data_IF_726169935419
#
_entry.id   IF_726169935419
#
_cell.length_a   1.000
_cell.length_b   1.000
_cell.length_c   1.000
_cell.angle_alpha   90.00
_cell.angle_beta   90.00
_cell.angle_gamma   90.00
#
_symmetry.space_group_name_H-M   'P 1'
#
loop_
_entity.id
_entity.type
_entity.pdbx_description
1 polymer ?
#
# COMPACT_ATOMS: atom_id res chain seq x y z
N UNK A 1 36.71 -0.57 -12.10
CA UNK A 1 35.48 0.56 -11.76
C UNK A 1 34.34 -0.85 -11.48
N UNK A 2 34.49 -0.89 -10.52
CA UNK A 2 33.05 -2.13 -10.07
C UNK A 2 31.97 -1.40 -10.60
N UNK A 3 31.12 -2.15 -11.59
CA UNK A 3 29.95 -1.71 -11.74
C UNK A 3 28.92 -1.30 -10.41
N UNK A 4 28.86 -0.13 -10.26
CA UNK A 4 28.08 0.25 -8.22
C UNK A 4 26.93 -0.45 -9.18
N UNK A 5 26.32 -1.43 -8.13
CA UNK A 5 25.31 -2.04 -7.76
C UNK A 5 24.35 -0.46 -8.05
N UNK A 6 23.29 -0.09 -9.03
CA UNK A 6 22.38 0.77 -9.12
C UNK A 6 21.60 0.47 -8.37
N UNK A 7 20.76 0.57 -7.18
CA UNK A 7 19.62 -0.01 -6.83
C UNK A 7 18.64 -0.22 -7.64
N UNK A 8 18.25 -1.18 -7.47
CA UNK A 8 17.02 -1.40 -8.47
C UNK A 8 15.82 -1.23 -7.70
N UNK A 9 15.55 -0.11 -8.53
CA UNK A 9 14.16 0.72 -8.15
C UNK A 9 12.44 0.12 -8.51
N UNK A 10 11.33 0.04 -8.21
CA UNK A 10 10.02 -0.30 -8.19
C UNK A 10 9.93 0.97 -9.02
N UNK A 11 8.66 1.29 -10.16
CA UNK A 11 7.74 2.77 -10.20
C UNK A 11 6.84 2.55 -9.97
N UNK A 12 6.03 3.38 -9.09
CA UNK A 12 4.95 3.53 -8.85
C UNK A 12 4.53 5.18 -9.50
N UNK A 13 3.00 4.50 -10.37
CA UNK A 13 2.62 5.57 -11.05
C UNK A 13 1.54 6.67 -9.78
N UNK A 14 1.62 7.95 -9.39
CA UNK A 14 0.80 7.92 -8.49
C UNK A 14 -0.86 8.17 -8.48
N UNK A 15 -0.99 8.60 -9.56
CA UNK A 15 -2.70 8.38 -10.16
C UNK A 15 -3.22 6.87 -10.22
N UNK A 16 -2.53 6.49 -10.30
CA UNK A 16 -2.75 4.69 -9.53
C UNK A 16 -4.00 4.69 -8.28
N UNK A 17 -3.46 5.87 -7.85
CA UNK A 17 -4.13 6.08 -6.19
C UNK A 17 -6.02 6.16 -5.97
N UNK A 18 -5.80 6.65 -7.81
CA UNK A 18 -7.62 7.35 -7.89
C UNK A 18 -8.09 5.80 -8.67
N UNK A 19 -7.48 5.12 -9.36
CA UNK A 19 -7.64 3.84 -10.02
C UNK A 19 -8.36 2.46 -9.14
N UNK A 20 -9.89 2.28 -9.18
CA UNK A 20 -10.03 0.50 -8.83
C UNK A 20 -8.68 -0.33 -8.90
N UNK A 21 -8.14 -0.78 -10.34
CA UNK A 21 -7.71 -1.19 -10.77
C UNK A 21 -6.00 -0.66 -10.43
N UNK A 22 -5.98 0.50 -10.11
CA UNK A 22 -4.13 0.23 -9.97
C UNK A 22 -3.20 0.03 -9.29
N UNK A 23 -2.14 0.25 -9.69
CA UNK A 23 -1.22 -0.80 -9.32
C UNK A 23 -0.94 -2.09 -9.58
N UNK A 24 -1.69 -2.58 -10.65
CA UNK A 24 -1.72 -3.93 -11.29
C UNK A 24 -3.13 -4.79 -9.99
N UNK A 25 -4.51 -3.84 -10.23
CA UNK A 25 -5.05 -4.52 -9.48
C UNK A 25 -4.42 -4.43 -7.75
N UNK A 26 -3.75 -4.02 -7.41
CA UNK A 26 -2.95 -4.51 -6.02
C UNK A 26 -1.65 -5.68 -5.97
N UNK A 27 -1.40 -6.08 -6.97
CA UNK A 27 -0.30 -6.87 -7.31
C UNK A 27 0.96 -6.75 -7.59
N UNK A 28 1.09 -5.23 -8.14
CA UNK A 28 2.27 -4.99 -8.53
C UNK A 28 3.46 -5.46 -7.59
N UNK A 29 3.51 -5.88 -6.56
CA UNK A 29 4.80 -6.23 -5.78
C UNK A 29 4.51 -7.75 -5.66
N UNK A 30 3.43 -8.53 -6.22
CA UNK A 30 3.90 -10.28 -5.79
C UNK A 30 4.95 -10.83 -6.58
N UNK A 31 5.15 -10.72 -7.84
CA UNK A 31 7.02 -11.23 -8.36
C UNK A 31 7.62 -10.56 -7.83
N UNK A 32 7.59 -9.84 -6.75
CA UNK A 32 8.73 -9.67 -6.24
C UNK A 32 9.27 -10.31 -5.00
N UNK A 33 7.84 -10.23 -3.70
CA UNK A 33 7.89 -10.90 -2.62
C UNK A 33 7.65 -11.98 -2.51
N UNK A 34 7.28 -12.76 -3.93
CA UNK A 34 7.18 -14.78 -4.02
C UNK A 34 8.60 -14.88 -4.56
N UNK A 35 9.56 -13.82 -4.96
CA UNK A 35 11.01 -14.52 -5.50
C UNK A 35 11.74 -14.19 -4.39
N UNK A 36 11.21 -13.57 -3.35
CA UNK A 36 12.17 -13.27 -1.92
C UNK A 36 11.50 -14.58 -0.52
N UNK A 37 11.10 -14.90 -1.38
CA UNK A 37 10.07 -15.62 0.26
C UNK A 37 8.83 -15.84 0.83
N UNK A 38 8.28 -14.59 0.20
CA UNK A 38 7.34 -14.24 0.69
C UNK A 38 5.52 -14.45 0.49
N UNK A 39 6.29 -15.66 -0.90
CA UNK A 39 5.25 -15.57 -1.90
C UNK A 39 4.13 -16.74 -1.60
N UNK A 40 3.99 -17.22 -0.53
CA UNK A 40 3.13 -18.37 -0.01
C UNK A 40 2.26 -18.31 1.43
N UNK A 41 2.64 -17.05 1.70
CA UNK A 41 1.53 -16.43 2.64
C UNK A 41 0.29 -16.74 3.21
N UNK A 42 -0.41 -16.22 1.80
CA UNK A 42 -1.45 -16.30 1.52
C UNK A 42 -2.19 -17.83 1.10
N UNK A 43 -1.50 -18.42 1.10
CA UNK A 43 -2.27 -19.82 0.55
C UNK A 43 -3.26 -20.57 1.71
N UNK A 44 -3.17 -20.38 3.03
CA UNK A 44 -4.21 -20.74 4.04
C UNK A 44 -5.21 -20.04 4.59
N UNK A 45 -5.76 -19.88 3.84
CA UNK A 45 -7.49 -19.50 4.21
C UNK A 45 -7.47 -18.54 5.07
N UNK A 46 -7.62 -17.30 4.79
CA UNK A 46 -8.32 -16.41 5.23
C UNK A 46 -8.46 -15.24 4.12
N UNK A 47 -9.76 -14.75 3.28
CA UNK A 47 -10.31 -14.26 2.74
C UNK A 47 -10.08 -12.87 2.78
N UNK A 48 -9.38 -11.99 2.07
CA UNK A 48 -9.43 -10.61 2.44
C UNK A 48 -8.15 -9.96 2.59
N UNK A 49 -6.82 -10.19 2.78
CA UNK A 49 -5.90 -9.71 3.87
C UNK A 49 -4.49 -10.43 3.07
N UNK A 50 -4.43 -10.91 1.57
CA UNK A 50 -3.33 -11.27 1.09
C UNK A 50 -1.85 -10.38 1.34
N UNK A 51 -0.53 -10.79 1.82
CA UNK A 51 0.56 -9.94 2.58
C UNK A 51 1.23 -8.93 2.13
N UNK A 52 0.95 -9.32 -0.13
CA UNK A 52 1.66 -8.70 -0.25
C UNK A 52 0.90 -7.32 -0.64
N UNK A 53 -0.39 -7.28 -0.71
CA UNK A 53 -1.48 -6.06 -0.72
C UNK A 53 -1.32 -5.32 0.11
N UNK A 54 -0.56 -6.22 1.90
CA UNK A 54 -0.40 -5.59 3.09
C UNK A 54 1.05 -4.65 2.80
N UNK A 55 1.72 -5.28 2.02
CA UNK A 55 3.15 -4.74 1.93
C UNK A 55 3.08 -3.15 1.01
N UNK A 56 2.17 -3.76 0.14
CA UNK A 56 1.93 -2.43 -0.98
C UNK A 56 1.08 -1.62 -0.46
N UNK A 57 0.41 -1.69 0.31
CA UNK A 57 -0.18 -0.22 1.47
C UNK A 57 0.69 0.71 2.34
N UNK A 58 1.48 -0.57 2.55
CA UNK A 58 2.79 -0.24 3.98
C UNK A 58 3.55 0.96 3.15
N UNK A 59 4.31 0.59 1.98
CA UNK A 59 5.10 0.91 0.65
C UNK A 59 4.59 2.57 0.19
N UNK A 60 3.54 2.32 -0.14
CA UNK A 60 2.80 3.77 -0.72
C UNK A 60 2.39 4.85 0.25
N UNK A 61 2.44 4.14 1.28
CA UNK A 61 1.99 5.13 2.66
C UNK A 61 3.26 5.84 3.71
N UNK A 62 4.34 5.16 3.21
CA UNK A 62 5.94 5.53 3.44
C UNK A 62 6.97 5.80 2.88
N UNK A 63 6.84 5.57 1.75
CA UNK A 63 7.76 5.79 0.65
C UNK A 63 6.54 6.52 -0.57
N UNK A 64 5.65 6.43 -0.96
CA UNK A 64 5.08 7.28 -2.58
C UNK A 64 4.36 8.30 -1.91
N UNK A 65 3.72 7.91 -0.91
CA UNK A 65 2.42 9.60 -0.20
C UNK A 65 2.71 10.67 -0.10
N UNK A 66 3.78 10.29 0.98
CA UNK A 66 5.05 11.63 1.31
C UNK A 66 5.50 12.29 0.23
N UNK A 67 6.46 11.95 -1.34
CA UNK A 67 6.72 12.64 -2.39
C UNK A 67 5.64 12.94 -3.06
N UNK A 68 3.94 12.64 -2.36
CA UNK A 68 3.38 13.40 -3.28
C UNK A 68 3.33 15.22 -3.09
N UNK A 69 3.14 15.77 -3.84
CA UNK A 69 3.31 17.53 -3.94
C UNK A 69 1.73 17.85 -2.81
N UNK A 70 0.58 17.50 -3.71
CA UNK A 70 -1.02 17.46 -3.28
C UNK A 70 -0.92 17.12 -1.70
N UNK A 71 -1.79 17.93 -1.10
CA UNK A 71 -2.07 17.19 -0.11
C UNK A 71 -3.05 16.44 -0.05
N UNK A 72 -2.78 15.10 0.26
CA UNK A 72 -3.31 13.73 -0.02
C UNK A 72 -3.72 13.07 1.21
N UNK A 73 -4.95 12.80 1.42
CA UNK A 73 -5.36 11.55 2.66
C UNK A 73 -5.49 10.06 1.87
N UNK A 74 -4.92 9.34 1.83
CA UNK A 74 -4.70 8.29 1.21
C UNK A 74 -5.65 7.29 2.48
N UNK A 75 -6.02 5.87 1.90
CA UNK A 75 -6.83 4.92 2.97
C UNK A 75 -6.97 3.67 2.32
N UNK A 76 -6.97 2.56 3.06
CA UNK A 76 -7.25 1.74 2.30
C UNK A 76 -8.22 0.97 2.70
N UNK A 77 -8.22 -0.19 1.71
CA UNK A 77 -9.69 -0.73 1.28
C UNK A 77 -9.86 -2.47 1.23
N UNK A 78 -10.88 -3.07 1.81
CA UNK A 78 -11.04 -4.19 1.85
C UNK A 78 -11.89 -4.65 0.54
N UNK A 79 -10.86 -4.84 -0.66
CA UNK A 79 -11.60 -5.57 -1.86
C UNK A 79 -10.70 -5.84 -2.12
N UNK A 80 -11.21 -6.63 -2.98
CA UNK A 80 -10.39 -7.44 -4.15
C UNK A 80 -9.23 -6.76 -5.49
N UNK A 81 -9.91 -5.36 -5.36
CA UNK A 81 -8.91 -4.48 -6.27
C UNK A 81 -7.70 -4.02 -5.75
N UNK A 82 -7.49 -2.57 -6.35
CA UNK A 82 -6.13 -1.63 -5.63
C UNK A 82 -6.69 -1.47 -3.95
N UNK A 83 -5.95 -1.67 -3.20
CA UNK A 83 -6.32 -2.35 -1.61
C UNK A 83 -6.33 -0.63 -0.95
N UNK A 84 -5.42 0.17 -1.57
CA UNK A 84 -5.02 1.54 -1.09
C UNK A 84 -5.29 3.13 -2.12
N UNK A 85 -6.21 3.60 -1.82
CA UNK A 85 -6.65 4.41 -2.88
C UNK A 85 -6.44 6.02 -2.09
N UNK A 86 -6.64 7.30 -3.06
CA UNK A 86 -6.91 8.37 -2.16
C UNK A 86 -8.25 8.94 -1.65
N UNK A 87 -8.64 9.16 -0.61
CA UNK A 87 -9.97 9.54 -0.26
C UNK A 87 -9.83 11.14 -0.23
N UNK A 88 -9.38 12.13 0.04
CA UNK A 88 -9.08 13.69 -0.13
C UNK A 88 -7.94 14.12 -1.19
N UNK A 89 -8.19 14.99 -1.81
CA UNK A 89 -6.98 15.57 -2.42
C UNK A 89 -6.90 17.44 -2.24
N UNK A 90 -6.22 18.05 -1.70
CA UNK A 90 -6.00 19.55 -1.62
C UNK A 90 -7.22 19.90 -0.74
N UNK A 91 -7.71 19.15 0.49
CA UNK A 91 -8.87 19.63 1.08
C UNK A 91 -10.10 18.80 0.63
N UNK A 92 -10.03 18.74 -0.33
CA UNK A 92 -11.44 18.09 -1.28
C UNK A 92 -11.72 16.20 -1.76
N UNK A 93 -13.07 16.18 -0.99
CA UNK A 93 -13.12 14.67 -1.65
C UNK A 93 -12.83 14.54 -2.98
N UNK A 94 -12.60 13.18 -2.84
CA UNK A 94 -12.45 12.38 -4.53
C UNK A 94 -13.27 12.59 -5.43
N UNK A 95 -14.73 12.30 -4.97
CA UNK A 95 -15.78 12.04 -5.62
C UNK A 95 -16.17 13.52 -5.84
N UNK A 96 -16.19 14.29 -5.59
CA UNK A 96 -16.59 15.84 -5.79
C UNK A 96 -16.18 16.31 -7.35
N UNK A 97 -14.86 16.03 -7.53
CA UNK A 97 -14.08 15.73 -8.85
C UNK A 97 -15.31 15.60 -9.68
N UNK A 98 -15.49 16.44 -10.77
CA UNK A 98 -15.43 15.81 -12.14
C UNK A 98 -14.35 15.14 -12.86
N UNK A 99 -13.55 15.57 -12.49
CA UNK A 99 -12.32 14.40 -13.01
C UNK A 99 -11.14 14.85 -11.65
N UNK A 100 -10.98 13.68 -11.44
CA UNK A 100 -9.80 13.63 -9.90
C UNK A 100 -8.54 14.40 -10.34
N UNK A 101 -8.00 15.08 -9.71
CA UNK A 101 -6.51 16.47 -9.79
C UNK A 101 -5.24 14.90 -10.19
N UNK A 102 -4.58 15.82 -11.23
CA UNK A 102 -3.83 14.87 -11.52
C UNK A 102 -2.49 15.16 -10.06
N UNK A 103 -1.94 13.69 -9.74
CA UNK A 103 -1.01 13.91 -8.57
C UNK A 103 0.52 13.85 -9.05
N UNK A 104 0.64 14.85 -8.39
CA UNK A 104 2.48 15.37 -8.74
C UNK A 104 3.36 14.64 -7.63
N UNK A 105 4.66 14.43 -8.09
CA UNK A 105 4.95 13.71 -9.60
C UNK A 105 3.93 12.45 -9.84
N UNK A 106 4.40 12.44 -11.09
CA UNK A 106 3.68 11.52 -11.85
C UNK A 106 3.96 10.36 -11.41
N UNK A 107 5.08 9.80 -10.97
CA UNK A 107 5.51 9.02 -10.88
C UNK A 107 6.73 8.74 -9.98
N UNK A 108 6.53 8.06 -8.52
CA UNK A 108 7.76 7.87 -7.63
C UNK A 108 8.62 6.64 -7.87
N UNK A 109 9.73 6.67 -7.69
CA UNK A 109 10.28 5.46 -7.87
C UNK A 109 10.74 5.18 -5.85
N UNK A 110 10.79 3.47 -5.64
CA UNK A 110 10.93 3.17 -4.77
C UNK A 110 11.98 2.33 -4.92
N UNK A 111 13.05 1.92 -3.81
CA UNK A 111 14.25 0.84 -3.95
C UNK A 111 13.76 -0.59 -3.97
N UNK A 112 13.80 -1.64 -4.12
CA UNK A 112 13.58 -2.91 -3.78
C UNK A 112 13.86 -3.21 -2.41
N UNK A 113 15.09 -2.54 -2.29
CA UNK A 113 15.71 -2.91 -0.49
C UNK A 113 14.54 -2.30 0.12
N UNK A 114 14.34 -1.26 -0.18
CA UNK A 114 12.78 -0.79 1.16
C UNK A 114 11.69 -1.17 1.04
N UNK A 115 11.33 -2.06 -0.01
CA UNK A 115 10.45 -2.51 -0.01
C UNK A 115 10.58 -4.24 0.70
N UNK A 116 11.64 -4.65 0.35
CA UNK A 116 11.75 -5.85 0.95
C UNK A 116 12.10 -6.06 2.69
N UNK A 117 12.77 -4.79 2.86
CA UNK A 117 12.94 -4.28 4.55
C UNK A 117 11.25 -3.91 5.05
N UNK A 118 10.60 -3.57 4.23
CA UNK A 118 9.46 -3.26 4.92
C UNK A 118 8.47 -4.64 4.83
N UNK A 119 8.42 -5.72 4.33
CA UNK A 119 8.23 -6.72 4.56
C UNK A 119 8.48 -7.48 5.21
N UNK A 120 9.95 -7.78 5.59
CA UNK A 120 10.81 -8.40 6.48
C UNK A 120 10.09 -7.50 7.77
N UNK A 121 9.89 -6.52 8.08
CA UNK A 121 9.31 -5.69 9.70
C UNK A 121 7.74 -6.60 9.66
N UNK A 122 6.55 -6.33 8.69
CA UNK A 122 5.31 -6.85 8.35
C UNK A 122 5.35 -8.40 9.01
N UNK A 123 6.44 -9.20 8.45
CA UNK A 123 6.44 -10.16 8.75
C UNK A 123 6.54 -10.80 9.80
N UNK A 124 8.05 -10.27 10.62
CA UNK A 124 8.14 -10.21 12.05
C UNK A 124 7.23 -9.83 12.90
N UNK A 125 6.54 -8.67 12.30
CA UNK A 125 5.17 -8.24 13.57
C UNK A 125 3.81 -9.28 13.29
N UNK A 126 3.81 -9.90 12.29
CA UNK A 126 3.01 -11.16 12.36
C UNK A 126 2.13 -12.10 13.11
N UNK A 127 2.48 -12.13 14.30
CA UNK A 127 2.44 -12.82 15.65
C UNK A 127 2.13 -12.00 16.93
N UNK A 128 0.90 -12.32 17.69
CA UNK A 128 0.85 -11.61 18.66
C UNK A 128 2.10 -11.75 19.90
N UNK A 129 2.39 -11.02 20.68
CA UNK A 129 3.25 -12.00 21.62
C UNK A 129 2.52 -13.61 22.65
N UNK A 130 1.26 -13.63 22.30
CA UNK A 130 0.68 -14.84 22.55
C UNK A 130 0.89 -16.04 21.70
N UNK A 131 1.40 -15.67 20.27
CA UNK A 131 1.51 -16.66 19.20
C UNK A 131 0.22 -16.37 18.22
N UNK A 132 -1.06 -15.65 18.52
CA UNK A 132 -2.00 -15.53 17.36
C UNK A 132 -1.70 -14.93 16.39
N UNK A 133 -2.38 -15.09 14.76
CA UNK A 133 -1.88 -13.96 14.01
C UNK A 133 -2.40 -12.78 13.87
N UNK A 134 -2.16 -11.71 14.21
CA UNK A 134 -2.55 -10.31 14.19
C UNK A 134 -2.86 -10.36 12.77
N UNK A 135 -4.89 -9.83 13.57
CA UNK A 135 -5.72 -9.37 12.36
C UNK A 135 -5.50 -8.36 11.62
N UNK A 136 -4.57 -7.79 10.40
CA UNK A 136 -3.87 -6.88 10.33
C UNK A 136 -5.34 -5.89 10.20
N UNK A 137 -6.47 -5.50 10.30
CA UNK A 137 -7.36 -4.87 10.76
C UNK A 137 -7.35 -4.03 11.74
N UNK A 138 -6.66 -4.76 12.61
CA UNK A 138 -6.73 -3.86 14.56
C UNK A 138 -5.72 -2.55 14.61
N UNK A 139 -4.96 -2.63 13.31
CA UNK A 139 -4.09 -1.24 13.98
C UNK A 139 -4.05 -0.76 12.39
N UNK A 140 -4.52 -0.23 11.74
CA UNK A 140 -4.28 1.13 11.08
C UNK A 140 -5.32 2.34 12.00
N UNK A 141 -4.84 2.71 12.96
CA UNK A 141 -5.54 3.56 13.61
C UNK A 141 -6.21 4.45 12.53
N UNK A 142 -5.43 4.87 11.42
CA UNK A 142 -5.93 6.07 10.35
C UNK A 142 -6.99 5.28 9.65
N UNK A 143 -7.59 3.50 9.69
CA UNK A 143 -8.21 3.22 9.28
C UNK A 143 -9.68 2.95 9.76
N UNK A 144 -9.30 3.15 11.21
CA UNK A 144 -10.09 3.04 11.89
C UNK A 144 -10.75 4.42 12.36
N UNK A 145 -9.86 5.35 12.51
CA UNK A 145 -10.37 7.18 12.32
C UNK A 145 -11.36 7.62 11.11
N UNK A 146 -10.66 6.77 9.77
CA UNK A 146 -11.77 7.46 8.63
C UNK A 146 -13.04 7.09 8.90
N UNK A 147 -13.33 5.38 9.20
CA UNK A 147 -14.64 4.70 9.51
C UNK A 147 -15.28 5.44 10.57
N UNK A 148 -14.80 5.98 11.93
CA UNK A 148 -15.53 6.80 12.41
C UNK A 148 -15.76 7.72 11.90
N UNK A 149 -14.73 8.78 11.39
CA UNK A 149 -15.21 9.90 10.75
C UNK A 149 -15.72 10.26 9.89
N UNK A 150 -16.34 8.70 9.18
CA UNK A 150 -17.40 8.73 8.11
C UNK A 150 -18.78 8.21 8.27
N UNK A 151 -19.04 7.29 9.43
CA UNK A 151 -20.51 6.47 10.42
C UNK A 151 -20.42 5.51 9.63
N UNK A 152 -19.14 4.46 9.61
CA UNK A 152 -18.94 3.59 8.71
C UNK A 152 -19.02 2.11 9.73
N UNK A 153 -19.00 2.97 11.16
CA UNK A 153 -19.56 2.37 12.28
C UNK A 153 -20.39 2.97 13.41
#
# INVERSE_FOLDING_TARGET
MNKKDTPKLITFETDHLHSKWGFADGTLLDALLRKNGYGHLDEDSDEWTEFSRRVLCEVVELFVCPQIHNAIKPYRMLTSHNPIRVYEVDGRHVSDWPEPPTLQPLTVAVPKKAIYETAVRLYATRFTDTGELVSYMERSGWATAVAQQRGWE
#
